data_IF_373337728304
#
_entry.id   IF_373337728304
#
_cell.length_a   1.000
_cell.length_b   1.000
_cell.length_c   1.000
_cell.angle_alpha   90.00
_cell.angle_beta   90.00
_cell.angle_gamma   90.00
#
_symmetry.space_group_name_H-M   'P 1'
#
loop_
_entity.id
_entity.type
_entity.pdbx_description
1 polymer ?
#
# COMPACT_ATOMS: atom_id res chain seq x y z
N UNK A 1 8.42 -14.13 -0.34
CA UNK A 1 8.17 -12.95 -0.87
C UNK A 1 8.08 -12.03 0.64
N UNK A 2 8.29 -10.97 0.60
CA UNK A 2 8.68 -10.04 2.12
C UNK A 2 8.23 -8.70 1.23
N UNK A 3 7.80 -7.85 1.94
CA UNK A 3 7.35 -6.44 2.14
C UNK A 3 8.80 -5.63 1.17
N UNK A 4 8.82 -5.04 0.11
CA UNK A 4 9.73 -4.53 -0.35
C UNK A 4 10.68 -3.33 0.32
N UNK A 5 11.73 -3.18 0.54
CA UNK A 5 12.74 -1.80 1.82
C UNK A 5 12.19 -1.15 0.88
N UNK A 6 12.80 -0.99 -0.63
CA UNK A 6 12.88 -0.01 -1.47
C UNK A 6 11.56 1.11 -1.39
N UNK A 7 10.33 0.40 -0.68
CA UNK A 7 9.03 1.03 -0.54
C UNK A 7 8.84 1.56 0.72
N UNK A 8 9.61 1.91 1.91
CA UNK A 8 9.49 2.12 3.08
C UNK A 8 9.40 3.75 3.23
N UNK A 9 9.80 4.46 2.69
CA UNK A 9 9.73 6.19 2.82
C UNK A 9 8.76 6.61 1.67
N UNK A 10 7.92 5.59 0.83
CA UNK A 10 7.04 5.43 -0.25
C UNK A 10 5.98 6.04 0.21
N UNK A 11 4.86 6.82 -0.40
CA UNK A 11 3.61 7.22 0.05
C UNK A 11 2.97 6.20 -0.83
N UNK A 12 2.07 5.04 0.10
CA UNK A 12 1.39 3.98 -0.55
C UNK A 12 -0.12 3.92 -0.37
N UNK A 13 -0.05 4.32 -1.86
CA UNK A 13 -2.15 3.84 -1.86
C UNK A 13 -2.85 3.05 -2.11
N UNK A 14 -4.06 2.48 -1.28
CA UNK A 14 -4.55 1.66 -0.97
C UNK A 14 -5.64 1.26 -1.11
N UNK A 15 -6.76 0.43 -1.23
CA UNK A 15 -8.05 0.96 -1.30
C UNK A 15 -9.07 0.06 0.57
N UNK A 16 -9.79 1.15 0.76
CA UNK A 16 -9.98 0.23 2.10
C UNK A 16 -11.25 -1.25 1.45
N UNK A 17 -11.04 -2.40 2.23
CA UNK A 17 -11.78 -3.36 2.15
C UNK A 17 -12.77 -3.36 2.33
N UNK A 18 -13.74 -2.32 3.40
CA UNK A 18 -15.15 -2.44 3.50
C UNK A 18 -15.95 -1.11 2.72
N UNK A 19 -15.32 0.16 2.21
CA UNK A 19 -16.02 0.74 1.61
C UNK A 19 -15.29 1.28 0.57
N UNK A 20 -14.05 0.38 -0.08
CA UNK A 20 -13.26 1.35 -1.04
C UNK A 20 -12.64 2.47 -0.99
N UNK A 21 -12.45 3.02 0.25
CA UNK A 21 -12.40 4.64 -0.12
C UNK A 21 -10.17 4.66 -0.15
N UNK A 22 -9.97 5.27 -1.05
CA UNK A 22 -8.80 5.10 -1.18
C UNK A 22 -7.65 5.78 0.01
N UNK A 23 -6.82 4.98 0.56
CA UNK A 23 -5.79 4.99 1.68
C UNK A 23 -4.85 5.52 1.47
N UNK A 24 -4.08 6.37 2.07
CA UNK A 24 -2.68 6.58 1.84
C UNK A 24 -1.57 6.27 3.10
N UNK A 25 -0.46 5.40 3.21
CA UNK A 25 -0.01 5.32 4.34
C UNK A 25 1.87 5.19 3.82
N UNK A 26 2.51 5.46 4.66
CA UNK A 26 4.05 5.10 4.59
C UNK A 26 4.26 3.79 4.58
N UNK A 27 5.28 3.37 3.76
CA UNK A 27 5.63 1.98 3.53
C UNK A 27 5.80 0.96 4.75
N UNK A 28 6.51 1.89 5.32
CA UNK A 28 7.48 1.53 7.10
C UNK A 28 6.12 1.58 7.77
N UNK A 29 4.98 2.11 7.88
CA UNK A 29 4.16 2.58 8.78
C UNK A 29 2.96 1.15 7.99
N UNK A 30 2.87 1.06 6.86
CA UNK A 30 2.25 0.27 6.12
C UNK A 30 2.73 -1.71 6.69
N UNK A 31 3.86 -1.62 6.89
CA UNK A 31 4.31 -3.26 7.33
C UNK A 31 4.19 -2.92 8.85
N UNK A 32 4.27 -2.71 9.83
CA UNK A 32 3.96 -2.59 11.16
C UNK A 32 2.76 -2.50 11.65
N UNK A 33 1.43 -1.91 11.03
CA UNK A 33 0.69 -1.85 11.74
C UNK A 33 -0.68 -3.33 11.06
N UNK A 34 -1.19 -3.53 11.78
CA UNK A 34 -2.79 -4.68 11.68
C UNK A 34 -3.76 -4.15 11.17
N UNK A 35 -3.93 -3.12 11.98
CA UNK A 35 -5.02 -2.42 11.78
C UNK A 35 -4.86 -0.70 11.40
N UNK A 36 -5.76 -0.08 10.27
CA UNK A 36 -5.92 1.27 10.63
C UNK A 36 -7.39 1.81 10.67
N UNK A 37 -7.75 2.85 10.46
CA UNK A 37 -8.46 3.63 10.71
C UNK A 37 -9.06 4.00 9.18
N UNK A 38 -9.82 3.88 8.63
CA UNK A 38 -10.29 4.55 7.28
C UNK A 38 -10.87 5.50 7.36
N UNK A 39 -10.75 6.73 6.60
CA UNK A 39 -11.06 8.02 6.52
C UNK A 39 -12.34 7.95 6.19
N UNK A 40 -12.85 7.41 4.93
CA UNK A 40 -13.89 6.93 4.60
C UNK A 40 -15.40 6.42 5.58
N UNK A 41 -15.23 5.06 5.58
CA UNK A 41 -16.30 4.48 6.89
C UNK A 41 -16.18 4.62 8.40
N UNK A 42 -15.03 5.39 8.98
CA UNK A 42 -14.11 5.54 9.73
C UNK A 42 -14.10 4.07 10.93
N UNK A 43 -14.17 3.29 10.12
CA UNK A 43 -13.90 1.76 10.77
C UNK A 43 -13.05 1.67 11.42
N UNK A 44 -12.29 0.61 12.23
CA UNK A 44 -11.27 0.03 12.38
C UNK A 44 -10.94 -0.84 11.49
N UNK A 45 -10.10 -1.22 10.35
CA UNK A 45 -9.76 -2.21 9.33
C UNK A 45 -8.88 -3.06 9.49
N UNK A 46 -8.98 -4.17 9.54
CA UNK A 46 -7.35 -4.97 9.65
C UNK A 46 -7.13 -4.85 8.14
N UNK A 47 -5.49 -4.91 8.60
CA UNK A 47 -4.85 -5.31 6.99
C UNK A 47 -4.31 -6.76 7.26
N UNK A 48 -4.71 -7.63 6.30
CA UNK A 48 -3.80 -8.94 6.48
C UNK A 48 -2.74 -9.01 6.01
N UNK A 49 -1.37 -9.89 6.45
CA UNK A 49 -0.47 -9.82 5.85
C UNK A 49 -0.14 -9.95 4.04
N UNK A 50 -1.00 -11.04 3.50
CA UNK A 50 -1.59 -10.94 2.14
C UNK A 50 -2.18 -9.98 1.37
N UNK A 51 -2.90 -8.70 1.63
CA UNK A 51 -3.01 -7.92 1.77
C UNK A 51 -2.12 -6.75 1.36
N UNK A 52 -0.81 -6.70 2.19
CA UNK A 52 0.00 -5.84 2.47
C UNK A 52 0.96 -6.26 1.26
N UNK A 53 1.14 -7.65 1.08
CA UNK A 53 1.84 -7.85 0.13
C UNK A 53 1.31 -7.41 -1.21
N UNK A 54 -0.20 -7.57 -1.69
CA UNK A 54 -0.49 -7.23 -2.88
C UNK A 54 -0.92 -6.04 -3.15
N UNK A 55 -0.36 -4.84 -1.74
CA UNK A 55 -0.17 -3.50 -1.83
C UNK A 55 1.02 -3.15 -2.65
N UNK A 56 2.62 -3.56 -1.78
CA UNK A 56 3.35 -3.26 -2.12
C UNK A 56 3.82 -4.22 -3.60
N UNK A 57 3.68 -5.08 -4.46
CA UNK A 57 3.65 -5.80 -5.20
C UNK A 57 3.30 -4.55 -6.41
N UNK A 58 1.83 -3.72 -6.25
CA UNK A 58 1.44 -3.05 -7.14
C UNK A 58 2.28 -1.91 -7.25
N UNK A 59 2.66 -0.97 -6.20
CA UNK A 59 3.57 -0.20 -6.17
C UNK A 59 4.65 -0.57 -6.94
N UNK A 60 5.25 -1.49 -6.65
CA UNK A 60 6.73 -2.29 -7.75
C UNK A 60 6.04 -1.97 -9.06
N UNK A 61 5.09 -2.54 -9.02
CA UNK A 61 4.94 -2.98 -10.62
C UNK A 61 4.94 -1.51 -11.14
N UNK A 62 3.89 -0.34 -10.38
CA UNK A 62 3.32 1.02 -11.06
C UNK A 62 5.30 1.54 -10.56
N UNK A 63 6.34 1.41 -9.97
CA UNK A 63 7.57 1.83 -10.04
C UNK A 63 8.23 1.53 -11.73
N UNK A 64 8.18 0.10 -11.54
CA UNK A 64 8.95 -0.45 -12.81
C UNK A 64 8.48 -0.16 -14.31
N UNK A 65 6.99 0.26 -14.17
CA UNK A 65 6.26 1.15 -15.47
C UNK A 65 6.75 2.41 -15.36
N UNK A 66 6.89 3.09 -13.97
CA UNK A 66 7.20 4.58 -14.48
C UNK A 66 8.70 4.49 -15.06
N UNK A 67 9.40 3.94 -14.42
CA UNK A 67 10.92 3.73 -15.11
C UNK A 67 11.39 3.66 -16.27
N UNK A 68 10.01 2.45 -16.96
CA UNK A 68 10.19 2.77 -18.18
C UNK A 68 9.57 3.32 -19.11
N UNK A 69 8.54 4.43 -18.68
CA UNK A 69 8.04 5.35 -19.17
C UNK A 69 9.49 6.74 -19.55
N UNK A 70 9.80 6.42 -18.69
CA UNK A 70 10.77 7.98 -18.74
C UNK A 70 12.18 7.54 -19.61
N UNK A 71 12.18 6.20 -19.84
CA UNK A 71 13.42 5.95 -20.90
C UNK A 71 13.07 5.36 -22.22
N UNK A 72 12.17 6.50 -22.46
CA UNK A 72 11.64 6.26 -24.17
C UNK A 72 11.69 7.83 -24.84
#
# INVERSE_FOLDING_TARGET
MGLSVDLSDVALTFHCPDCSHPAVRKGSALRTIAHFRCNGCNAKVRITYPQKLAIFEKHELLAAQRALRLAV
#
